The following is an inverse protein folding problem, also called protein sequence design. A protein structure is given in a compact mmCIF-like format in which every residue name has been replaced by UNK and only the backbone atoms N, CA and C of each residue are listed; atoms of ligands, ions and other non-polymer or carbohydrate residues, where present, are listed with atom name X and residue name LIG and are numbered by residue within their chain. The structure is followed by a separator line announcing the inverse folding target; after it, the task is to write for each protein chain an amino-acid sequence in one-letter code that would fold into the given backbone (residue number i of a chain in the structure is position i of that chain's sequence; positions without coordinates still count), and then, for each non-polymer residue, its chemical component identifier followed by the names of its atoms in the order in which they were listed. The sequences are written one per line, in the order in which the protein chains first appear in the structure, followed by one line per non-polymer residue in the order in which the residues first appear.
data_IF_361072185830
#
_entry.id   IF_361072185830
#
_cell.length_a   1.000
_cell.length_b   1.000
_cell.length_c   1.000
_cell.angle_alpha   90.00
_cell.angle_beta   90.00
_cell.angle_gamma   90.00
#
_symmetry.space_group_name_H-M   'P 1'
#
loop_
_entity.id
_entity.type
_entity.pdbx_description
1 polymer ?
#
# COMPACT_ATOMS: atom_id res chain seq x y z
N UNK A 1 -38.25 -8.24 -2.68
CA UNK A 1 -36.73 -8.05 -3.72
C UNK A 1 -35.76 -8.18 -2.52
N UNK A 2 -35.23 -9.43 -2.24
CA UNK A 2 -34.55 -10.01 -1.10
C UNK A 2 -33.28 -9.76 -0.79
N UNK A 3 -33.52 -10.23 0.68
CA UNK A 3 -32.18 -10.34 1.35
C UNK A 3 -30.78 -10.79 0.88
N UNK A 4 -31.31 -11.60 -0.13
CA UNK A 4 -30.20 -12.46 -1.10
C UNK A 4 -29.93 -11.45 -2.26
N UNK A 5 -30.21 -10.04 -2.33
CA UNK A 5 -29.42 -9.16 -3.34
C UNK A 5 -28.94 -8.25 -2.90
N UNK A 6 -29.28 -8.29 -1.62
CA UNK A 6 -28.63 -7.06 -0.45
C UNK A 6 -27.25 -7.80 -0.20
N UNK A 7 -27.03 -8.96 0.12
CA UNK A 7 -25.60 -9.69 0.30
C UNK A 7 -24.99 -9.93 -1.18
N UNK A 8 -25.51 -10.03 -2.18
CA UNK A 8 -24.84 -10.04 -3.45
C UNK A 8 -23.96 -8.49 -3.61
N UNK A 9 -24.47 -7.74 -3.01
CA UNK A 9 -23.68 -6.37 -3.30
C UNK A 9 -22.30 -5.83 -2.19
N UNK A 10 -22.54 -6.32 -1.17
CA UNK A 10 -21.79 -6.29 -0.01
C UNK A 10 -20.65 -7.59 -0.66
N UNK A 11 -20.69 -8.40 -0.75
CA UNK A 11 -19.89 -9.78 -1.88
C UNK A 11 -19.09 -9.21 -2.65
N UNK A 12 -20.10 -8.77 -3.17
CA UNK A 12 -19.21 -7.91 -4.36
C UNK A 12 -18.07 -7.04 -3.90
N UNK A 13 -18.59 -5.84 -3.13
CA UNK A 13 -17.77 -4.89 -2.66
C UNK A 13 -16.44 -5.93 -2.05
N UNK A 14 -16.53 -6.63 -0.87
CA UNK A 14 -15.80 -7.36 -0.45
C UNK A 14 -14.47 -8.13 -2.07
N UNK A 15 -15.13 -8.36 -2.14
CA UNK A 15 -14.47 -9.46 -3.48
C UNK A 15 -13.31 -8.77 -4.06
N UNK A 16 -14.19 -7.42 -4.36
CA UNK A 16 -13.08 -6.51 -5.57
C UNK A 16 -11.90 -6.00 -4.24
N UNK A 17 -12.42 -5.32 -3.24
CA UNK A 17 -11.11 -5.39 -2.03
C UNK A 17 -10.44 -6.18 -1.86
N UNK A 18 -10.75 -7.55 -1.86
CA UNK A 18 -9.71 -8.89 -1.90
C UNK A 18 -9.02 -8.85 -3.00
N UNK A 19 -9.25 -8.18 -3.79
CA UNK A 19 -8.30 -8.47 -5.18
C UNK A 19 -7.44 -7.46 -5.36
N UNK A 20 -8.35 -5.77 -4.84
CA UNK A 20 -7.09 -4.71 -4.70
C UNK A 20 -6.11 -5.29 -3.30
N UNK A 21 -5.93 -5.54 -2.49
CA UNK A 21 -5.15 -5.92 -1.40
C UNK A 21 -4.39 -7.25 -1.80
N UNK A 22 -4.26 -8.09 -2.47
CA UNK A 22 -3.39 -9.41 -2.46
C UNK A 22 -2.58 -9.11 -3.47
N UNK A 23 -2.50 -8.42 -4.32
CA UNK A 23 -1.62 -7.42 -5.15
C UNK A 23 -0.68 -6.64 -4.43
N UNK A 24 -1.07 -6.17 -3.34
CA UNK A 24 -0.23 -5.25 -3.23
C UNK A 24 1.25 -5.23 -2.81
N UNK A 25 1.32 -6.65 -2.02
CA UNK A 25 2.63 -7.26 -1.99
C UNK A 25 3.46 -8.17 -3.21
N UNK A 26 2.90 -8.51 -3.85
CA UNK A 26 3.69 -8.68 -5.04
C UNK A 26 4.08 -7.20 -5.93
N UNK A 27 3.29 -6.39 -5.99
CA UNK A 27 3.82 -5.07 -6.59
C UNK A 27 4.76 -4.58 -5.83
N UNK A 28 5.16 -4.36 -4.83
CA UNK A 28 6.04 -3.66 -3.83
C UNK A 28 6.80 -4.39 -3.50
N UNK A 29 6.74 -5.88 -3.61
CA UNK A 29 8.21 -6.66 -3.92
C UNK A 29 8.76 -6.44 -5.69
N UNK A 30 8.23 -6.35 -6.51
CA UNK A 30 8.44 -6.22 -7.95
C UNK A 30 8.83 -4.97 -7.70
N UNK A 31 8.70 -3.34 -7.53
CA UNK A 31 9.22 -2.58 -7.31
C UNK A 31 10.26 -2.10 -6.46
N UNK A 32 10.77 -2.92 -5.10
CA UNK A 32 11.68 -3.03 -4.68
C UNK A 32 12.68 -3.82 -5.44
N UNK A 33 12.61 -5.03 -5.89
CA UNK A 33 13.61 -5.61 -6.95
C UNK A 33 14.36 -5.01 -8.01
N UNK A 34 12.97 -4.08 -8.37
CA UNK A 34 13.37 -3.67 -9.75
C UNK A 34 15.08 -1.91 -9.24
N UNK A 35 14.03 -1.45 -7.95
CA UNK A 35 15.15 -0.60 -7.61
C UNK A 35 16.81 -1.61 -6.86
N UNK A 36 16.64 -2.33 -6.33
CA UNK A 36 17.49 -3.20 -5.55
C UNK A 36 18.54 -3.63 -6.33
N UNK A 37 18.23 -4.11 -7.74
CA UNK A 37 18.55 -4.70 -9.27
C UNK A 37 19.06 -3.89 -10.15
N UNK A 38 18.34 -2.55 -10.47
CA UNK A 38 18.45 -1.81 -11.46
C UNK A 38 17.80 -2.52 -12.81
N UNK A 39 16.98 -2.90 -12.43
CA UNK A 39 16.25 -4.26 -13.51
C UNK A 39 14.80 -3.04 -14.13
N UNK A 40 15.14 -2.67 -15.14
CA UNK A 40 14.53 -1.39 -15.66
C UNK A 40 13.23 -2.27 -16.56
N UNK A 41 13.22 -3.53 -16.77
CA UNK A 41 12.26 -4.35 -17.14
C UNK A 41 10.95 -4.75 -16.19
N UNK A 42 11.42 -5.08 -15.39
CA UNK A 42 11.05 -5.31 -13.68
C UNK A 42 9.91 -3.37 -13.36
N UNK A 43 10.69 -2.61 -13.71
CA UNK A 43 10.17 -1.27 -13.27
C UNK A 43 9.04 -0.64 -14.51
N UNK A 44 9.24 -1.39 -15.31
CA UNK A 44 8.32 -0.97 -16.73
C UNK A 44 6.75 -2.04 -16.36
N UNK A 45 7.00 -3.07 -16.06
CA UNK A 45 6.03 -3.80 -15.98
C UNK A 45 5.37 -3.52 -14.16
N UNK A 46 6.02 -3.13 -13.18
CA UNK A 46 5.51 -2.32 -12.16
C UNK A 46 4.16 -1.15 -12.18
N UNK A 47 4.92 -0.86 -12.86
CA UNK A 47 4.27 0.75 -13.73
C UNK A 47 3.03 0.58 -14.44
N UNK A 48 3.05 -0.32 -15.37
CA UNK A 48 2.03 -0.88 -16.08
C UNK A 48 0.44 -1.62 -15.28
N UNK A 49 1.29 -2.32 -14.37
CA UNK A 49 0.67 -3.50 -13.43
C UNK A 49 -0.58 -2.11 -12.72
N UNK A 50 0.71 -1.53 -11.84
CA UNK A 50 -0.41 -0.37 -10.76
C UNK A 50 -1.50 0.57 -12.02
N UNK A 51 -0.99 0.58 -13.30
CA UNK A 51 -2.00 1.24 -14.42
C UNK A 51 -2.95 0.50 -14.46
N UNK A 52 -3.28 -1.11 -14.52
CA UNK A 52 -3.95 -1.80 -15.04
C UNK A 52 -4.67 -1.78 -13.52
N UNK A 53 -4.25 -2.04 -12.36
CA UNK A 53 -5.27 -1.60 -11.32
C UNK A 53 -6.04 -0.58 -11.17
N UNK A 54 -6.23 0.61 -12.15
CA UNK A 54 -7.09 2.03 -12.01
C UNK A 54 -8.56 1.67 -12.14
N UNK A 55 -8.66 0.90 -12.78
CA UNK A 55 -9.85 0.09 -13.66
C UNK A 55 -10.72 -0.54 -12.56
N UNK A 56 -10.02 -1.21 -11.58
CA UNK A 56 -10.60 -1.86 -10.58
C UNK A 56 -11.01 -0.55 -8.89
N UNK A 57 -9.80 0.40 -9.09
CA UNK A 57 -10.23 1.43 -7.97
C UNK A 57 -11.12 2.08 -8.66
N UNK A 58 -11.42 2.74 -9.65
CA UNK A 58 -12.31 3.31 -10.19
C UNK A 58 -13.66 2.46 -10.22
N UNK A 59 -13.76 1.63 -10.47
CA UNK A 59 -15.42 0.32 -10.29
C UNK A 59 -15.33 0.61 -9.14
N UNK A 60 -14.76 0.11 -7.67
CA UNK A 60 -14.93 0.58 -6.25
C UNK A 60 -15.34 2.20 -5.94
N UNK A 61 -14.42 2.51 -6.49
CA UNK A 61 -15.29 4.18 -6.41
C UNK A 61 -16.37 4.75 -6.48
N UNK A 62 -17.04 4.26 -8.00
CA UNK A 62 -18.36 4.37 -8.68
C UNK A 62 -19.30 3.41 -8.08
N UNK A 63 -19.09 2.17 -7.69
CA UNK A 63 -20.31 1.07 -7.52
C UNK A 63 -20.23 1.66 -6.12
N UNK A 64 -19.59 1.71 -4.78
CA UNK A 64 -20.58 2.29 -3.80
C UNK A 64 -21.42 3.53 -3.48
N UNK A 65 -21.51 4.52 -4.59
CA UNK A 65 -22.06 5.74 -4.65
C UNK A 65 -23.51 5.59 -5.16
N UNK A 66 -23.52 4.27 -6.03
CA UNK A 66 -24.20 3.81 -6.86
C UNK A 66 -25.34 2.82 -5.79
N UNK A 67 -24.91 2.04 -4.90
CA UNK A 67 -25.33 1.37 -4.20
C UNK A 67 -26.39 1.99 -3.59
N UNK A 68 -25.42 3.36 -3.11
CA UNK A 68 -26.22 4.20 -1.79
C UNK A 68 -27.01 5.17 -2.24
N UNK A 69 -27.33 5.37 -3.63
CA UNK A 69 -28.50 5.94 -4.57
C UNK A 69 -29.66 4.97 -4.93
N UNK A 70 -29.61 3.73 -4.88
CA UNK A 70 -30.33 2.28 -5.18
C UNK A 70 -30.92 1.69 -3.98
N UNK A 71 -30.40 1.98 -2.40
CA UNK A 71 -30.78 1.38 -1.25
C UNK A 71 -30.77 2.44 -0.06
N UNK A 72 -31.71 2.28 1.06
CA UNK A 72 -31.52 2.71 2.21
C UNK A 72 -30.87 2.06 2.99
N UNK A 73 -29.44 2.11 2.99
CA UNK A 73 -28.60 1.04 4.03
C UNK A 73 -29.11 1.20 5.15
N UNK A 74 -29.05 0.52 6.23
CA UNK A 74 -29.07 0.69 7.65
C UNK A 74 -27.69 0.93 8.27
N UNK A 75 -27.54 1.83 9.35
CA UNK A 75 -26.35 2.33 9.66
C UNK A 75 -25.06 1.53 10.11
N UNK A 76 -24.95 0.25 9.88
CA UNK A 76 -23.88 -1.15 9.64
C UNK A 76 -23.55 -0.99 8.43
N UNK A 77 -24.52 -1.19 7.15
CA UNK A 77 -24.15 -1.30 5.86
C UNK A 77 -23.89 -0.31 5.42
N UNK A 78 -24.08 0.87 5.37
CA UNK A 78 -23.66 2.78 5.50
C UNK A 78 -21.98 2.46 5.72
N UNK A 79 -21.50 1.64 6.87
CA UNK A 79 -20.19 1.55 7.44
C UNK A 79 -19.36 1.33 7.22
N UNK A 80 -19.86 0.12 6.27
CA UNK A 80 -19.11 -1.17 5.23
C UNK A 80 -18.72 -0.44 4.17
N UNK A 81 -19.93 0.37 3.52
CA UNK A 81 -19.54 0.68 2.16
C UNK A 81 -18.53 1.95 2.19
N UNK A 82 -18.46 2.99 3.83
CA UNK A 82 -17.67 3.88 3.98
C UNK A 82 -16.22 3.40 3.90
N UNK A 83 -16.27 2.67 4.95
CA UNK A 83 -14.92 1.44 5.18
C UNK A 83 -14.24 0.87 4.11
N UNK A 84 -15.11 0.33 3.12
CA UNK A 84 -14.43 -0.24 2.01
C UNK A 84 -14.11 0.91 0.70
N UNK A 85 -14.72 2.28 0.85
CA UNK A 85 -14.31 3.15 0.01
C UNK A 85 -12.60 4.10 0.60
N UNK A 86 -12.66 4.11 2.14
CA UNK A 86 -11.60 4.45 2.69
C UNK A 86 -10.19 3.29 2.24
N UNK A 87 -10.57 1.73 2.76
CA UNK A 87 -9.55 0.94 2.15
C UNK A 87 -9.02 1.10 0.81
N UNK A 88 -10.33 1.34 -0.34
CA UNK A 88 -9.55 1.24 -1.73
C UNK A 88 -8.84 2.57 -1.61
N UNK A 89 -9.08 3.70 -1.40
CA UNK A 89 -7.93 5.01 -1.28
C UNK A 89 -6.81 4.51 -0.90
N UNK A 90 -6.86 3.58 0.37
CA UNK A 90 -5.42 3.33 1.01
C UNK A 90 -4.96 2.20 0.12
N UNK A 91 -5.17 1.40 -0.35
CA UNK A 91 -4.58 0.14 -1.50
C UNK A 91 -4.34 0.89 -2.49
N UNK A 92 -5.32 2.06 -3.25
CA UNK A 92 -4.76 2.59 -4.52
C UNK A 92 -3.68 3.45 -4.28
N UNK A 93 -3.60 4.34 -3.14
CA UNK A 93 -2.07 4.94 -2.74
C UNK A 93 -0.68 4.12 -2.22
N UNK A 94 -0.70 2.65 -1.54
CA UNK A 94 -0.20 1.68 -1.61
C UNK A 94 0.62 1.41 -3.00
N UNK A 95 -0.04 1.26 -4.39
CA UNK A 95 0.07 0.88 -5.63
C UNK A 95 0.68 2.13 -6.48
N UNK A 96 0.15 3.42 -5.87
CA UNK A 96 0.80 4.40 -6.52
C UNK A 96 2.18 4.89 -6.18
N UNK A 97 2.65 4.70 -4.90
CA UNK A 97 3.86 4.46 -4.11
C UNK A 97 4.70 3.79 -5.09
N UNK A 98 4.14 2.05 -4.85
CA UNK A 98 5.19 0.84 -4.87
C UNK A 98 5.50 1.51 -7.13
N UNK A 99 4.71 1.96 -7.91
CA UNK A 99 4.75 3.16 -8.82
C UNK A 99 5.93 3.60 -8.81
N UNK A 100 6.03 4.55 -8.08
CA UNK A 100 6.86 5.64 -7.70
C UNK A 100 8.42 5.18 -7.64
N UNK A 101 8.71 4.09 -6.83
CA UNK A 101 9.73 3.35 -5.88
C UNK A 101 10.42 3.27 -7.58
N UNK A 102 9.89 2.35 -8.29
CA UNK A 102 9.79 1.76 -9.98
C UNK A 102 10.28 3.02 -10.87
N UNK A 103 9.74 3.90 -10.67
CA UNK A 103 9.75 5.26 -11.51
C UNK A 103 11.31 5.74 -11.16
N UNK A 104 11.56 5.80 -9.96
CA UNK A 104 12.86 6.32 -9.86
C UNK A 104 13.89 5.21 -10.03
N UNK A 105 13.69 3.89 -9.91
CA UNK A 105 14.48 2.68 -10.49
C UNK A 105 15.05 2.71 -12.18
N UNK A 106 13.80 3.56 -12.93
CA UNK A 106 13.98 3.48 -14.10
C UNK A 106 14.49 4.52 -14.55
N UNK A 107 14.50 5.63 -13.73
CA UNK A 107 15.29 7.21 -14.46
C UNK A 107 16.60 7.04 -14.41
N UNK A 108 17.08 6.10 -13.53
CA UNK A 108 18.74 5.70 -13.68
C UNK A 108 19.34 5.05 -13.56
N UNK A 109 18.18 4.10 -14.52
CA UNK A 109 18.98 2.96 -15.17
C UNK A 109 19.76 3.51 -16.26
N UNK A 110 21.24 3.11 -16.81
CA UNK A 110 21.23 1.61 -15.76
C UNK A 110 22.36 1.43 -15.08
N UNK A 111 22.52 2.80 -14.44
CA UNK A 111 22.87 2.61 -13.07
C UNK A 111 22.17 2.44 -11.82
N UNK A 112 22.55 2.14 -10.86
CA UNK A 112 21.93 1.59 -9.43
C UNK A 112 22.02 3.01 -8.45
N UNK A 113 20.21 3.05 -8.00
CA UNK A 113 20.05 4.36 -7.28
C UNK A 113 20.16 4.51 -6.40
N UNK A 114 21.12 3.44 -5.63
CA UNK A 114 20.72 3.48 -4.22
C UNK A 114 22.80 3.06 -3.87
N UNK A 115 23.30 4.17 -3.42
CA UNK A 115 24.36 3.82 -2.97
C UNK A 115 24.77 3.05 -2.15
N UNK A 116 26.15 2.00 -2.48
CA UNK A 116 26.35 1.26 -1.31
C UNK A 116 26.07 1.15 0.14
N UNK A 117 26.01 1.81 0.99
CA UNK A 117 26.07 2.33 2.26
C UNK A 117 24.94 2.02 2.88
N UNK A 118 23.21 2.38 2.11
CA UNK A 118 22.04 2.73 1.95
C UNK A 118 21.72 1.27 1.64
N UNK A 119 22.57 0.76 1.02
CA UNK A 119 21.56 -0.39 0.36
C UNK A 119 20.72 -1.44 1.13
N UNK A 120 21.42 -1.86 2.55
CA UNK A 120 21.33 -3.17 3.63
C UNK A 120 19.31 -2.58 3.75
N UNK A 121 19.63 -0.92 4.17
CA UNK A 121 18.13 -0.84 4.58
C UNK A 121 16.86 -0.70 3.80
N UNK A 122 17.58 -0.36 2.52
CA UNK A 122 15.87 -0.57 1.66
C UNK A 122 16.24 -2.10 1.45
N UNK A 123 16.94 -2.99 1.67
CA UNK A 123 16.15 -4.20 1.64
C UNK A 123 15.35 -4.43 2.66
N UNK A 124 15.98 -4.24 3.88
CA UNK A 124 15.18 -4.12 5.36
C UNK A 124 13.89 -3.61 5.26
N UNK A 125 13.52 -2.43 4.71
CA UNK A 125 12.19 -1.41 4.39
C UNK A 125 11.17 -2.42 3.26
N UNK A 126 12.27 -2.85 2.24
CA UNK A 126 11.17 -3.79 1.17
C UNK A 126 10.74 -4.92 1.96
N UNK A 127 11.41 -5.38 2.78
CA UNK A 127 10.54 -6.99 3.48
C UNK A 127 10.00 -6.59 4.17
N UNK A 128 9.98 -5.42 4.81
CA UNK A 128 8.75 -4.70 6.13
C UNK A 128 7.46 -4.27 5.47
N UNK A 129 7.80 -3.65 4.63
CA UNK A 129 6.51 -3.23 3.73
C UNK A 129 5.82 -4.07 2.96
N UNK A 130 6.25 -5.16 2.40
CA UNK A 130 5.76 -6.33 1.97
C UNK A 130 5.30 -7.22 3.15
N UNK A 131 5.87 -7.33 4.09
CA UNK A 131 4.99 -8.27 5.26
C UNK A 131 3.62 -7.25 5.56
N UNK A 132 4.26 -5.95 6.01
CA UNK A 132 2.66 -4.56 6.00
C UNK A 132 1.89 -5.35 4.67
N UNK A 133 2.00 -5.39 3.79
CA UNK A 133 1.00 -5.37 2.58
C UNK A 133 0.15 -6.86 2.62
N UNK A 134 0.90 -7.80 3.27
CA UNK A 134 0.54 -9.26 3.61
C UNK A 134 -0.81 -9.21 4.86
N UNK A 135 0.18 -8.45 5.63
CA UNK A 135 -0.82 -8.29 6.98
C UNK A 135 -2.05 -7.99 6.71
N UNK A 136 -1.99 -6.41 5.81
CA UNK A 136 -3.20 -6.10 5.95
C UNK A 136 -4.03 -6.25 5.20
N UNK A 137 -3.51 -7.29 4.08
CA UNK A 137 -4.61 -7.99 3.00
C UNK A 137 -4.92 -9.56 4.42
N UNK A 138 -3.96 -10.34 4.99
CA UNK A 138 -4.60 -11.24 6.07
C UNK A 138 -5.95 -10.55 6.99
N UNK A 139 -5.82 -9.26 7.78
CA UNK A 139 -6.02 -8.73 7.77
C UNK A 139 -7.68 -8.39 8.13
N UNK A 140 -7.88 -8.17 6.62
CA UNK A 140 -8.91 -8.33 5.67
C UNK A 140 -9.85 -9.44 5.54
N UNK A 141 -9.36 -10.54 5.29
CA UNK A 141 -9.63 -11.66 5.48
C UNK A 141 -10.15 -12.16 6.49
N UNK A 142 -9.68 -12.08 7.34
CA UNK A 142 -9.85 -12.70 8.98
C UNK A 142 -10.51 -11.92 9.61
N UNK A 143 -10.33 -10.97 9.48
CA UNK A 143 -11.34 -9.37 10.08
C UNK A 143 -10.92 -9.80 11.93
N UNK A 144 -9.62 -10.16 11.96
CA UNK A 144 -8.85 -10.44 13.84
C UNK A 144 -8.39 -9.01 13.91
N UNK A 145 -8.88 -8.54 15.24
CA UNK A 145 -8.36 -7.27 15.79
C UNK A 145 -7.54 -7.42 16.13
N UNK A 146 -6.47 -8.14 17.01
CA UNK A 146 -5.70 -8.73 17.14
C UNK A 146 -4.57 -8.01 16.14
N UNK A 147 -4.80 -9.04 15.64
CA UNK A 147 -3.96 -8.37 13.81
C UNK A 147 -4.23 -6.91 13.27
N UNK A 148 -4.85 -6.51 13.18
CA UNK A 148 -5.31 -5.43 12.80
C UNK A 148 -4.79 -4.64 13.77
N UNK A 149 -4.43 -4.37 14.92
CA UNK A 149 -4.17 -3.64 16.45
C UNK A 149 -2.49 -3.81 15.51
N UNK A 150 -1.74 -4.91 15.94
CA UNK A 150 -0.83 -5.63 15.29
C UNK A 150 -0.12 -4.76 14.53
N UNK A 151 -0.82 -4.60 12.93
CA UNK A 151 -0.35 -4.05 12.09
C UNK A 151 0.45 -2.54 12.40
N UNK A 152 -0.33 -1.47 13.15
CA UNK A 152 0.54 0.06 13.64
C UNK A 152 1.39 -0.63 14.47
N UNK A 153 1.84 -1.82 15.16
CA UNK A 153 3.02 -2.09 15.72
C UNK A 153 4.37 -2.13 14.69
N UNK A 154 3.93 -3.47 13.86
CA UNK A 154 4.99 -3.69 12.63
C UNK A 154 4.87 -2.54 12.29
N UNK A 155 4.62 -1.38 12.27
CA UNK A 155 5.50 -0.45 11.51
C UNK A 155 6.41 0.41 12.32
N UNK A 156 6.43 0.59 13.05
CA UNK A 156 7.68 1.22 13.87
C UNK A 156 9.03 0.92 13.33
N UNK A 157 8.98 -0.68 12.69
CA UNK A 157 10.08 -0.85 12.23
C UNK A 157 10.31 -0.34 11.23
N UNK A 158 9.44 0.50 10.02
CA UNK A 158 9.63 0.93 9.16
C UNK A 158 10.36 2.18 9.12
N UNK A 159 9.50 2.90 10.07
CA UNK A 159 9.59 3.89 10.72
C UNK A 159 11.33 4.50 11.20
N UNK A 160 11.70 3.31 11.63
CA UNK A 160 13.29 3.04 12.58
C UNK A 160 14.18 3.43 11.27
N UNK A 161 13.61 2.84 10.18
CA UNK A 161 14.43 2.39 9.31
C UNK A 161 14.89 3.65 8.30
N UNK A 162 13.63 4.57 8.23
CA UNK A 162 13.67 5.38 7.53
C UNK A 162 14.19 6.92 8.54
N UNK A 163 14.12 6.74 9.85
CA UNK A 163 15.19 7.49 10.74
C UNK A 163 16.46 7.27 10.53
N UNK A 164 17.03 5.85 10.55
CA UNK A 164 18.12 5.41 9.95
C UNK A 164 18.96 6.66 8.53
N UNK A 165 17.77 6.65 7.51
CA UNK A 165 18.55 7.03 6.54
C UNK A 165 18.61 8.63 6.67
N UNK A 166 18.12 8.98 7.37
CA UNK A 166 18.53 10.73 7.85
C UNK A 166 19.23 10.91 8.39
N UNK A 167 19.61 9.82 9.36
CA UNK A 167 21.48 9.83 10.08
C UNK A 167 22.67 9.75 8.88
N UNK A 168 22.57 9.36 7.86
CA UNK A 168 23.17 9.01 6.91
C UNK A 168 23.61 9.95 6.03
N UNK A 169 22.20 10.68 6.11
CA UNK A 169 22.30 11.92 5.07
C UNK A 169 22.92 13.15 5.68
N UNK A 170 23.79 13.11 5.76
CA UNK A 170 25.05 14.17 6.54
C UNK A 170 25.45 15.34 5.66
N UNK A 171 26.35 16.19 5.97
CA UNK A 171 27.17 17.46 4.74
C UNK A 171 28.18 16.41 4.67
N UNK A 172 28.79 15.83 5.05
CA UNK A 172 30.06 14.78 4.47
C UNK A 172 29.01 13.76 3.36
N UNK A 173 28.05 13.79 2.95
CA UNK A 173 27.76 12.78 1.98
C UNK A 173 28.30 12.54 0.55
N UNK A 174 28.93 11.57 0.20
CA UNK A 174 30.20 11.77 -0.55
C UNK A 174 29.69 11.41 -2.03
N UNK A 175 27.85 11.34 -2.28
CA UNK A 175 27.36 10.75 -3.68
C UNK A 175 26.51 11.76 -3.83
N UNK A 176 26.98 13.68 -3.56
CA UNK A 176 26.04 14.57 -4.31
C UNK A 176 24.88 14.30 -4.05
N UNK A 177 24.12 15.35 -4.01
CA UNK A 177 22.91 16.53 -3.39
C UNK A 177 21.89 15.20 -4.44
N UNK A 178 21.94 14.71 -5.46
CA UNK A 178 20.77 13.94 -6.55
C UNK A 178 20.57 12.49 -5.68
N UNK A 179 22.07 12.31 -5.62
CA UNK A 179 22.00 10.42 -4.69
C UNK A 179 20.95 10.98 -3.14
N UNK A 180 21.16 12.21 -2.47
CA UNK A 180 20.67 12.39 -0.96
C UNK A 180 19.07 12.90 -1.43
N UNK A 181 19.19 12.78 -2.74
CA UNK A 181 17.60 13.71 -2.60
C UNK A 181 16.75 12.17 -3.08
N UNK A 182 17.15 11.10 -3.83
CA UNK A 182 16.50 9.69 -4.46
C UNK A 182 16.57 9.07 -2.71
N UNK A 183 17.65 8.93 -1.65
CA UNK A 183 17.66 8.28 -0.77
C UNK A 183 15.78 8.74 -0.41
N UNK A 184 16.38 9.60 0.09
CA UNK A 184 15.15 10.60 1.33
C UNK A 184 13.72 10.43 0.65
N UNK A 185 13.61 10.02 -1.07
CA UNK A 185 12.30 10.06 -1.17
C UNK A 185 12.13 8.57 -1.54
N UNK A 186 12.69 7.89 -1.44
CA UNK A 186 12.52 6.28 -1.67
C UNK A 186 11.93 5.58 -0.15
N UNK A 187 12.87 6.24 0.82
CA UNK A 187 12.56 6.31 2.19
C UNK A 187 11.20 6.84 2.44
N UNK A 188 11.01 7.48 2.00
CA UNK A 188 9.26 8.31 1.93
C UNK A 188 7.84 7.64 1.01
N UNK A 189 8.42 6.88 -0.21
CA UNK A 189 7.79 5.88 -0.63
C UNK A 189 7.40 4.91 0.34
N UNK A 190 8.55 4.16 1.15
CA UNK A 190 7.93 2.98 1.66
C UNK A 190 7.56 3.60 2.83
N UNK A 191 7.69 4.76 4.08
CA UNK A 191 6.86 4.94 5.52
C UNK A 191 5.74 5.42 4.41
N UNK A 192 5.25 5.75 3.41
CA UNK A 192 3.82 6.23 3.30
C UNK A 192 3.07 5.06 2.65
N UNK A 193 4.00 3.87 2.08
CA UNK A 193 3.32 2.65 1.69
C UNK A 193 2.70 2.20 3.22
N UNK A 194 3.61 1.86 4.19
CA UNK A 194 3.26 1.62 5.09
C UNK A 194 1.77 2.47 6.12
N UNK A 195 2.13 3.40 6.42
CA UNK A 195 0.82 3.90 6.56
C UNK A 195 -0.08 3.92 6.08
N UNK A 196 -0.18 3.44 4.59
CA UNK A 196 -1.76 2.95 4.30
C UNK A 196 -1.72 1.74 4.27
N UNK A 197 -1.48 1.01 4.51
CA UNK A 197 -1.32 -0.45 5.17
C UNK A 197 -1.89 -0.75 6.81
N UNK A 198 -1.65 0.32 7.13
CA UNK A 198 -1.42 0.64 8.66
C UNK A 198 -3.48 1.41 8.87
N UNK A 199 -3.54 1.91 7.83
CA UNK A 199 -4.85 2.54 7.51
C UNK A 199 -5.97 1.48 7.11
N UNK A 200 -5.41 0.71 6.03
CA UNK A 200 -6.35 -0.87 5.73
C UNK A 200 -6.94 -0.83 6.81
N UNK A 201 -6.11 -1.70 8.05
CA UNK A 201 -6.02 -2.17 9.27
C UNK A 201 -7.21 -1.88 9.98
N UNK A 202 -6.93 -0.52 10.38
CA UNK A 202 -7.57 0.55 11.18
C UNK A 202 -8.93 0.30 10.90
N UNK A 203 -9.02 0.60 9.30
CA UNK A 203 -10.79 0.30 8.63
C UNK A 203 -11.22 -0.93 9.38
N UNK A 204 -10.73 -1.88 8.86
CA UNK A 204 -10.98 -3.24 9.83
C UNK A 204 -11.56 -3.30 11.13
N UNK A 205 -10.26 -2.75 12.04
CA UNK A 205 -11.13 -2.72 13.15
C UNK A 205 -12.12 -1.56 13.76
N UNK A 206 -12.16 -0.55 12.84
CA UNK A 206 -13.53 0.32 13.16
C UNK A 206 -14.57 -0.47 12.30
N UNK A 207 -14.83 -1.07 11.56
CA UNK A 207 -15.84 -2.14 11.19
C UNK A 207 -16.38 -3.37 12.30
N UNK A 208 -15.27 -3.85 12.77
CA UNK A 208 -15.50 -4.77 14.45
C UNK A 208 -15.83 -4.00 15.51
N UNK A 209 -14.97 -2.77 15.65
CA UNK A 209 -15.73 -1.94 17.23
C UNK A 209 -16.54 -1.25 16.89
N UNK A 210 -17.12 -0.75 15.71
CA UNK A 210 -18.44 0.61 15.21
C UNK A 210 -18.22 1.85 16.28
N UNK A 211 -17.13 1.96 16.81
CA UNK A 211 -16.28 3.01 17.10
C UNK A 211 -15.01 3.65 16.59
N UNK A 212 -14.50 4.61 16.57
CA UNK A 212 -13.26 5.32 16.05
C UNK A 212 -12.91 5.35 17.60
#
# INVERSE_FOLDING_TARGET
MSRYTHLADFDQLAGMLAVAGRELCPVIRSASRALLEADAEAARAVRAEVAAARGLHDRIESWVPAVLARRQPVASDLRLLVAGLRMNGDMRRMGVLAGHIAGVALSRYPDPVLPAQVRPTFVAMADAAARLADKAALVMATRDRVDAIQTGLDDDELDALQRSLFTVLTDDWPYGIPAAVDVAMLGRYYERFADHAVGVARQVAYLIDGNR
#
